data_IF_777457350003
#
_entry.id   IF_777457350003
#
_cell.length_a   1.000
_cell.length_b   1.000
_cell.length_c   1.000
_cell.angle_alpha   90.00
_cell.angle_beta   90.00
_cell.angle_gamma   90.00
#
_symmetry.space_group_name_H-M   'P 1'
#
loop_
_entity.id
_entity.type
_entity.pdbx_description
1 polymer ?
#
# COMPACT_ATOMS: atom_id res chain seq x y z
N UNK A 1 -0.65 19.48 -19.16
CA UNK A 1 -0.07 20.52 -17.34
C UNK A 1 -1.07 20.03 -16.71
N UNK A 2 -0.03 20.26 -15.38
CA UNK A 2 -0.57 19.45 -14.19
C UNK A 2 -1.84 20.38 -13.55
N UNK A 3 -2.96 19.54 -13.02
CA UNK A 3 -3.74 20.10 -12.37
C UNK A 3 -3.14 20.18 -10.79
N UNK A 4 -2.32 20.97 -10.61
CA UNK A 4 -1.58 21.17 -9.67
C UNK A 4 -2.25 23.13 -9.04
N UNK A 5 -2.54 23.31 -8.07
CA UNK A 5 -2.41 23.84 -7.14
C UNK A 5 -1.85 24.25 -6.03
N UNK A 6 -1.45 25.81 -5.86
CA UNK A 6 -0.71 26.74 -5.09
C UNK A 6 -1.06 25.81 -3.68
N UNK A 7 -0.11 25.32 -3.10
CA UNK A 7 -0.78 25.54 -1.56
C UNK A 7 -0.91 27.09 -0.94
N UNK A 8 -2.08 26.61 -0.06
CA UNK A 8 -2.23 28.27 0.36
C UNK A 8 -1.24 28.76 1.59
N UNK A 9 -1.10 30.10 1.88
CA UNK A 9 -0.17 30.47 2.59
C UNK A 9 -0.02 29.82 4.32
N UNK A 10 -0.97 29.68 5.05
CA UNK A 10 -0.81 29.01 6.02
C UNK A 10 -0.43 27.70 5.92
N UNK A 11 -0.65 27.03 4.89
CA UNK A 11 -0.23 25.84 5.06
C UNK A 11 1.59 26.01 4.28
N UNK A 12 1.85 26.50 3.61
CA UNK A 12 2.84 26.81 3.21
C UNK A 12 3.92 27.47 4.13
N UNK A 13 3.85 28.91 5.09
CA UNK A 13 4.45 28.80 6.28
C UNK A 13 4.43 27.77 7.28
N UNK A 14 3.51 27.24 7.72
CA UNK A 14 3.58 26.01 8.17
C UNK A 14 4.53 24.77 8.11
N UNK A 15 4.50 24.55 6.62
CA UNK A 15 5.75 23.59 6.00
C UNK A 15 7.42 24.32 5.66
N UNK A 16 7.21 25.50 6.09
CA UNK A 16 8.16 26.01 5.83
C UNK A 16 9.00 26.18 7.14
N UNK A 17 8.07 26.31 8.59
CA UNK A 17 8.31 26.57 9.96
C UNK A 17 8.99 25.22 10.08
N UNK A 18 8.25 23.74 9.42
CA UNK A 18 8.77 22.81 9.49
C UNK A 18 9.74 21.94 9.13
N UNK A 19 10.04 22.57 7.89
CA UNK A 19 11.49 22.18 6.88
C UNK A 19 12.78 23.12 8.00
N UNK A 20 12.39 24.28 8.21
CA UNK A 20 13.77 24.69 8.94
C UNK A 20 14.35 24.28 10.46
N UNK A 21 13.31 23.38 10.49
CA UNK A 21 13.84 22.28 12.08
C UNK A 21 14.28 21.00 10.96
N UNK A 22 14.74 20.69 10.34
CA UNK A 22 15.32 19.80 9.29
C UNK A 22 16.48 20.31 8.92
N UNK A 23 17.81 19.72 9.15
CA UNK A 23 18.92 20.21 9.11
C UNK A 23 19.39 20.11 7.29
N UNK A 24 19.09 19.44 6.52
CA UNK A 24 18.83 19.25 5.08
C UNK A 24 18.09 20.43 4.40
N UNK A 25 16.79 20.56 5.17
CA UNK A 25 16.04 21.25 3.61
C UNK A 25 15.84 22.82 4.57
N UNK A 26 16.33 22.97 6.09
CA UNK A 26 16.46 24.43 6.50
C UNK A 26 17.10 25.25 5.49
N UNK A 27 16.84 27.09 5.70
CA UNK A 27 18.23 27.59 4.81
C UNK A 27 19.40 27.98 5.42
N UNK A 28 20.44 27.83 4.77
CA UNK A 28 21.79 27.41 4.97
C UNK A 28 21.98 26.13 5.90
N UNK A 29 21.08 24.81 5.12
CA UNK A 29 21.73 23.36 5.70
C UNK A 29 22.59 22.82 5.32
N UNK A 30 22.29 21.71 5.32
CA UNK A 30 24.07 20.82 5.03
C UNK A 30 24.00 20.95 3.64
N UNK A 31 25.39 21.00 3.20
CA UNK A 31 25.27 21.35 0.99
C UNK A 31 25.57 19.83 0.78
N UNK A 32 24.34 19.46 0.12
CA UNK A 32 23.95 18.43 -0.46
C UNK A 32 24.98 17.82 -1.28
N UNK A 33 26.23 19.10 -1.93
CA UNK A 33 26.82 18.60 -2.80
C UNK A 33 28.10 20.09 -2.30
N UNK A 34 28.95 20.28 -2.99
CA UNK A 34 29.88 21.35 -3.41
C UNK A 34 28.99 22.51 -4.49
N UNK A 35 28.21 22.47 -4.73
CA UNK A 35 26.93 23.40 -5.59
C UNK A 35 28.34 24.48 -5.47
N UNK A 36 29.49 24.60 -7.04
CA UNK A 36 29.73 25.95 -7.18
C UNK A 36 29.27 27.16 -7.15
N UNK A 37 28.10 27.32 -6.76
CA UNK A 37 27.33 28.78 -7.37
C UNK A 37 26.54 28.59 -5.91
N UNK A 38 26.05 28.07 -4.89
CA UNK A 38 25.51 27.95 -3.46
C UNK A 38 23.71 28.43 -3.83
N UNK A 39 23.15 27.94 -5.21
CA UNK A 39 22.39 28.26 -4.91
C UNK A 39 21.18 27.79 -4.28
N UNK A 40 20.34 28.93 -3.24
CA UNK A 40 19.60 28.68 -2.20
C UNK A 40 18.18 28.35 -3.11
N UNK A 41 17.52 27.21 -3.33
CA UNK A 41 16.19 26.90 -3.67
C UNK A 41 15.11 27.68 -2.86
N UNK A 42 14.13 28.08 -3.03
CA UNK A 42 12.90 28.75 -2.66
C UNK A 42 12.25 27.42 -1.87
N UNK A 43 11.23 27.23 -1.00
CA UNK A 43 10.16 26.52 -0.76
C UNK A 43 9.15 26.91 -1.52
N UNK A 44 8.88 26.09 -2.21
CA UNK A 44 7.79 25.37 -3.17
C UNK A 44 6.93 24.59 -3.05
N UNK A 45 5.58 24.62 -2.86
CA UNK A 45 4.43 23.68 -2.20
C UNK A 45 3.12 23.99 -3.39
N UNK A 46 2.96 22.51 -4.29
CA UNK A 46 1.73 22.24 -4.99
C UNK A 46 0.74 21.60 -4.19
N UNK A 47 -0.76 21.36 -4.76
CA UNK A 47 -1.43 20.04 -4.18
C UNK A 47 -2.20 19.76 -5.40
N UNK A 48 -1.81 18.24 -4.88
CA UNK A 48 -2.65 17.29 -6.06
C UNK A 48 -3.98 17.11 -5.41
N UNK A 49 -4.46 17.25 -6.31
CA UNK A 49 -6.37 16.85 -6.45
C UNK A 49 -6.51 15.73 -6.50
N UNK A 50 -6.17 14.66 -7.02
CA UNK A 50 -6.27 13.61 -7.69
C UNK A 50 -4.80 12.41 -6.93
N UNK A 51 -5.23 11.75 -7.21
CA UNK A 51 -4.12 10.26 -6.73
C UNK A 51 -3.65 10.17 -8.13
N UNK A 52 -3.98 10.74 -9.45
CA UNK A 52 -3.33 10.30 -10.35
C UNK A 52 -2.92 11.81 -10.91
N UNK A 53 -2.62 12.89 -10.31
CA UNK A 53 -1.86 14.42 -10.19
C UNK A 53 -1.25 14.34 -9.57
N UNK A 54 -0.91 13.54 -8.28
CA UNK A 54 -0.13 12.85 -7.44
C UNK A 54 1.17 12.30 -8.50
N UNK A 55 0.63 11.21 -8.68
CA UNK A 55 1.43 10.19 -9.78
C UNK A 55 2.00 11.14 -10.67
N UNK A 56 1.47 11.70 -11.34
CA UNK A 56 1.92 12.43 -12.61
C UNK A 56 2.98 13.73 -11.77
N UNK A 57 2.72 14.15 -10.72
CA UNK A 57 3.63 15.16 -9.97
C UNK A 57 5.50 14.20 -10.17
N UNK A 58 5.29 13.10 -9.56
CA UNK A 58 6.61 12.23 -8.81
C UNK A 58 7.20 11.51 -10.61
N UNK A 59 5.93 11.61 -11.67
CA UNK A 59 6.68 10.78 -12.34
C UNK A 59 7.71 12.36 -13.43
N UNK A 60 7.69 13.10 -13.26
CA UNK A 60 7.78 14.41 -13.98
C UNK A 60 9.65 14.33 -13.77
N UNK A 61 10.05 13.83 -12.35
CA UNK A 61 11.55 13.88 -12.08
C UNK A 61 12.18 15.80 -11.43
N UNK A 62 13.29 15.79 -11.47
CA UNK A 62 13.92 16.30 -11.72
C UNK A 62 13.70 17.74 -10.91
N UNK A 63 13.02 17.41 -9.55
CA UNK A 63 12.80 18.23 -8.36
C UNK A 63 14.25 18.94 -7.55
N UNK A 64 13.53 20.26 -7.51
CA UNK A 64 14.51 20.87 -6.44
C UNK A 64 14.26 20.20 -5.18
N UNK A 65 15.31 20.62 -4.43
CA UNK A 65 15.26 20.48 -3.11
C UNK A 65 14.60 21.40 -2.35
N UNK A 66 13.39 21.07 -1.25
CA UNK A 66 12.67 21.88 -1.02
C UNK A 66 11.13 22.17 -1.77
N UNK A 67 11.21 21.53 -2.49
CA UNK A 67 10.04 21.71 -3.43
C UNK A 67 9.07 20.45 -3.16
N UNK A 68 7.80 20.56 -3.11
CA UNK A 68 6.81 19.58 -2.59
C UNK A 68 5.65 19.44 -3.06
N UNK A 69 4.87 18.71 -2.66
CA UNK A 69 3.52 18.17 -3.05
C UNK A 69 2.70 17.82 -1.91
N UNK A 70 1.27 18.31 -1.60
CA UNK A 70 0.58 18.09 -0.57
C UNK A 70 -0.55 17.20 -1.44
N UNK A 71 -1.16 16.29 -0.59
CA UNK A 71 -2.03 15.25 -0.78
C UNK A 71 -3.04 14.87 0.20
N UNK A 72 -4.20 15.47 0.92
CA UNK A 72 -4.41 15.15 2.05
C UNK A 72 -4.14 15.55 2.66
N UNK A 73 -4.07 14.89 4.25
CA UNK A 73 -3.12 15.12 5.25
C UNK A 73 -1.58 14.75 5.23
N UNK A 74 -1.35 14.02 3.67
CA UNK A 74 0.46 14.39 3.51
C UNK A 74 1.37 15.46 2.82
N UNK A 75 2.12 15.06 3.02
CA UNK A 75 3.47 16.16 2.42
C UNK A 75 4.35 15.46 2.01
N UNK A 76 4.99 15.83 0.97
CA UNK A 76 6.64 14.97 0.29
C UNK A 76 7.14 16.36 0.19
N UNK A 77 8.29 15.84 0.78
CA UNK A 77 9.01 17.23 0.47
C UNK A 77 10.73 16.46 -0.17
N UNK A 78 11.06 17.25 -1.42
CA UNK A 78 12.16 16.67 -1.68
C UNK A 78 13.30 17.27 -1.05
N UNK A 79 13.85 15.84 -0.67
CA UNK A 79 15.31 16.04 0.39
C UNK A 79 16.88 16.45 -0.42
N UNK A 80 16.79 15.63 -1.93
CA UNK A 80 17.61 15.47 -2.88
C UNK A 80 17.70 15.98 -4.02
N UNK A 81 18.41 17.31 -4.36
CA UNK A 81 18.48 17.68 -5.95
C UNK A 81 18.17 17.33 -6.58
N UNK A 82 17.27 17.20 -7.64
CA UNK A 82 17.22 15.89 -8.92
C UNK A 82 17.00 14.85 -8.40
N UNK A 83 17.21 13.89 -7.20
CA UNK A 83 16.51 12.79 -6.61
C UNK A 83 14.99 11.91 -6.35
N UNK A 84 15.22 11.40 -5.44
CA UNK A 84 13.69 10.21 -5.43
C UNK A 84 13.66 10.18 -4.10
N UNK A 85 14.09 10.96 -3.22
CA UNK A 85 14.48 10.65 -1.79
C UNK A 85 13.32 12.28 -1.38
N UNK A 86 12.21 11.49 -0.74
CA UNK A 86 10.99 12.34 -0.29
C UNK A 86 10.92 12.27 0.67
N UNK A 87 10.56 13.32 1.78
CA UNK A 87 10.68 13.80 3.22
C UNK A 87 9.61 13.68 3.13
N UNK A 88 8.62 12.50 4.10
CA UNK A 88 7.59 12.27 3.84
C UNK A 88 6.85 12.82 5.75
N UNK A 89 5.72 13.14 5.49
CA UNK A 89 5.13 14.38 6.53
C UNK A 89 3.24 14.47 6.68
N UNK A 90 3.06 14.18 7.75
CA UNK A 90 1.76 13.45 7.88
C UNK A 90 1.32 14.85 8.97
N UNK A 91 0.30 15.87 8.62
CA UNK A 91 -0.83 16.40 9.27
C UNK A 91 -1.36 15.96 10.20
N UNK A 92 -1.18 16.11 11.10
CA UNK A 92 -1.50 15.75 12.67
C UNK A 92 -2.73 16.63 13.42
N UNK A 93 -3.85 16.14 14.04
CA UNK A 93 -5.08 16.92 14.35
C UNK A 93 -4.98 17.99 14.89
N UNK A 94 -4.16 18.76 15.69
CA UNK A 94 -4.17 20.08 15.91
C UNK A 94 -2.85 21.02 14.78
N UNK A 95 -2.88 20.29 13.69
CA UNK A 95 -2.58 21.01 12.70
C UNK A 95 -1.37 21.05 12.42
N UNK A 96 -0.36 20.56 13.37
CA UNK A 96 1.13 20.38 12.96
C UNK A 96 1.53 19.05 11.96
N UNK A 97 2.63 19.44 11.73
CA UNK A 97 3.40 18.38 10.77
C UNK A 97 4.51 17.51 11.63
N UNK A 98 4.07 16.03 11.53
CA UNK A 98 4.79 15.00 11.95
C UNK A 98 5.68 14.66 10.57
N UNK A 99 7.00 14.14 10.97
CA UNK A 99 8.09 13.29 10.00
C UNK A 99 7.42 12.04 10.36
N UNK A 100 7.87 11.24 9.52
CA UNK A 100 7.93 10.03 9.93
C UNK A 100 9.11 9.23 9.10
N UNK A 101 9.28 9.36 8.08
CA UNK A 101 10.58 9.14 7.24
C UNK A 101 10.79 9.33 5.76
N UNK A 102 11.83 9.08 5.05
CA UNK A 102 12.18 9.22 3.57
C UNK A 102 11.56 8.06 2.94
N UNK A 103 10.45 8.78 1.67
CA UNK A 103 10.34 7.55 1.12
C UNK A 103 10.86 7.69 -0.68
N UNK A 104 10.89 6.68 -1.55
CA UNK A 104 11.82 6.68 -2.41
C UNK A 104 10.32 5.96 -3.67
N UNK A 105 9.97 7.07 -4.57
CA UNK A 105 8.27 6.90 -5.20
C UNK A 105 8.62 6.15 -6.41
N UNK A 106 10.44 5.93 -6.94
CA UNK A 106 10.73 5.46 -8.05
C UNK A 106 10.22 4.02 -8.11
N UNK A 107 10.14 3.61 -6.79
CA UNK A 107 9.84 1.81 -5.99
C UNK A 107 8.25 1.84 -6.38
N UNK A 108 7.41 2.53 -5.97
CA UNK A 108 6.61 2.42 -6.23
C UNK A 108 5.45 2.67 -7.40
N UNK A 109 5.66 3.75 -7.99
CA UNK A 109 5.28 4.75 -9.13
C UNK A 109 4.70 3.73 -9.84
N UNK A 110 5.47 3.09 -10.75
CA UNK A 110 4.92 1.89 -11.82
C UNK A 110 4.17 1.38 -11.93
N UNK A 111 3.78 0.72 -10.66
CA UNK A 111 2.10 0.12 -10.00
C UNK A 111 1.44 1.08 -9.26
N UNK A 112 0.42 1.67 -10.59
CA UNK A 112 -0.84 1.82 -9.91
C UNK A 112 -1.34 1.65 -8.64
N UNK A 113 -1.94 0.35 -8.54
CA UNK A 113 -2.30 -0.31 -7.39
C UNK A 113 -1.10 -0.95 -6.38
N UNK A 114 -0.03 -0.61 -6.23
CA UNK A 114 1.20 -0.11 -5.56
C UNK A 114 0.75 1.03 -4.53
N UNK A 115 0.63 1.91 -5.88
CA UNK A 115 1.47 2.91 -5.65
C UNK A 115 -0.35 4.03 -4.70
N UNK A 116 -1.32 3.63 -5.29
CA UNK A 116 -3.07 3.78 -4.53
C UNK A 116 -2.82 3.24 -2.97
N UNK A 117 -1.84 2.04 -3.02
CA UNK A 117 -1.81 1.52 -1.51
C UNK A 117 -0.94 1.98 -0.75
N UNK A 118 0.18 2.32 -0.97
CA UNK A 118 0.90 3.19 0.05
C UNK A 118 0.54 4.37 0.40
N UNK A 119 -0.26 5.39 -0.61
CA UNK A 119 -0.86 6.42 -0.03
C UNK A 119 -1.84 6.46 0.65
N UNK A 120 -2.66 5.55 0.75
CA UNK A 120 -3.94 5.23 1.36
C UNK A 120 -3.21 4.65 2.62
N UNK A 121 -1.96 3.99 2.59
CA UNK A 121 -1.73 3.52 3.99
C UNK A 121 -1.24 4.49 4.72
N UNK A 122 -0.75 5.07 4.21
CA UNK A 122 -0.13 6.32 5.17
C UNK A 122 -1.29 7.32 5.94
N UNK A 123 -2.37 7.57 4.57
CA UNK A 123 -3.74 8.41 4.87
C UNK A 123 -4.42 7.74 6.37
N UNK A 124 -4.51 6.55 6.16
CA UNK A 124 -5.57 5.75 6.73
C UNK A 124 -5.10 5.62 8.32
N UNK A 125 -3.45 5.70 8.12
CA UNK A 125 -2.55 5.13 9.60
C UNK A 125 -3.23 6.84 10.41
N UNK A 126 -2.71 6.97 11.84
CA UNK A 126 -2.93 7.30 12.94
C UNK A 126 -1.47 8.32 12.97
N UNK A 127 -1.01 9.35 13.05
CA UNK A 127 0.31 9.73 13.15
C UNK A 127 1.09 9.35 14.04
N UNK A 128 0.89 8.85 15.22
CA UNK A 128 1.47 7.61 16.26
C UNK A 128 2.03 6.41 15.32
N UNK A 129 1.17 5.91 14.57
CA UNK A 129 1.48 4.58 13.67
C UNK A 129 2.11 4.90 12.62
N UNK A 130 2.47 6.13 11.94
CA UNK A 130 2.98 6.69 10.70
C UNK A 130 4.73 6.40 11.51
N UNK A 131 4.33 7.17 12.65
CA UNK A 131 5.51 7.17 13.11
C UNK A 131 6.73 6.07 13.79
N UNK A 132 5.96 5.24 14.13
CA UNK A 132 5.69 3.75 14.65
C UNK A 132 6.40 3.04 13.34
N UNK A 133 6.08 3.44 12.11
CA UNK A 133 6.00 2.88 10.61
C UNK A 133 5.16 1.34 10.48
N UNK A 134 4.38 1.75 11.21
CA UNK A 134 2.84 0.76 11.55
C UNK A 134 1.75 0.91 10.39
N UNK A 135 2.01 1.90 9.50
CA UNK A 135 1.14 2.41 8.46
C UNK A 135 0.70 0.82 7.57
N UNK A 136 1.88 0.43 6.78
CA UNK A 136 2.08 -0.29 6.22
C UNK A 136 0.84 -1.31 5.44
N UNK A 137 0.11 -1.38 4.66
CA UNK A 137 -0.63 -2.36 4.35
C UNK A 137 -0.05 -3.76 3.37
N UNK A 138 -0.24 -4.82 4.06
CA UNK A 138 0.22 -6.11 3.85
C UNK A 138 0.60 -5.66 2.10
N UNK A 139 1.88 -6.38 1.20
CA UNK A 139 1.93 -6.59 -0.14
C UNK A 139 0.62 -8.30 -0.39
N UNK A 140 -0.20 -7.86 -0.99
CA UNK A 140 -1.01 -8.81 -1.69
C UNK A 140 -1.15 -9.05 -2.72
N UNK A 141 -1.83 -10.13 -3.56
CA UNK A 141 -2.46 -10.04 -4.91
C UNK A 141 -3.49 -8.86 -5.28
N UNK A 142 -4.36 -8.28 -4.44
CA UNK A 142 -5.67 -7.17 -4.23
C UNK A 142 -5.01 -6.46 -5.45
N UNK A 143 -6.15 -5.71 -5.82
CA UNK A 143 -6.23 -4.67 -6.72
C UNK A 143 -6.42 -3.12 -6.08
N UNK A 144 -5.55 -2.16 -5.95
CA UNK A 144 -6.03 -1.21 -5.59
C UNK A 144 -6.25 0.10 -6.13
N UNK A 145 -7.72 0.33 -6.29
CA UNK A 145 -7.97 1.49 -6.94
C UNK A 145 -8.59 2.52 -5.65
N UNK A 146 -9.15 3.77 -6.30
CA UNK A 146 -9.75 4.30 -5.37
C UNK A 146 -8.99 6.13 -6.00
N UNK A 147 -9.85 7.19 -5.32
CA UNK A 147 -9.20 8.77 -5.12
C UNK A 147 -8.13 8.71 -4.18
N UNK A 148 -8.28 8.39 -3.28
CA UNK A 148 -7.19 7.87 -1.65
C UNK A 148 -7.30 9.46 -0.78
N UNK A 149 -8.35 9.54 -0.37
CA UNK A 149 -8.86 10.94 -0.12
C UNK A 149 -7.78 11.89 0.05
N UNK A 150 -8.03 12.16 -1.33
CA UNK A 150 -7.65 13.60 -2.05
C UNK A 150 -7.87 15.17 -1.27
N UNK A 151 -9.17 15.07 -0.22
CA UNK A 151 -9.06 16.31 0.55
C UNK A 151 -9.97 15.77 2.38
N UNK A 152 -9.91 16.47 3.04
CA UNK A 152 -10.12 15.67 4.26
C UNK A 152 -11.86 15.42 4.60
N UNK A 153 -12.37 15.61 3.30
CA UNK A 153 -13.91 15.50 3.69
C UNK A 153 -14.67 14.52 2.89
N UNK A 154 -13.93 13.78 1.46
CA UNK A 154 -14.60 12.63 0.78
C UNK A 154 -13.47 12.00 0.24
N UNK A 155 -13.46 11.04 -0.19
CA UNK A 155 -12.72 9.58 -0.56
C UNK A 155 -13.37 8.24 -0.67
N UNK A 156 -12.11 7.76 -1.35
CA UNK A 156 -12.59 6.31 -1.26
C UNK A 156 -11.17 5.44 -1.81
N UNK A 157 -11.14 4.26 -1.13
CA UNK A 157 -9.49 3.38 -1.68
C UNK A 157 -10.74 2.06 -1.21
N UNK A 158 -9.77 1.00 -3.03
CA UNK A 158 -10.83 -0.34 -2.74
C UNK A 158 -9.81 -0.86 -3.12
N UNK A 159 -9.90 -2.00 -2.58
CA UNK A 159 -8.64 -3.60 -3.03
C UNK A 159 -10.02 -4.44 -3.04
N UNK A 160 -9.34 -5.25 -3.99
CA UNK A 160 -10.65 -6.00 -4.66
C UNK A 160 -9.56 -7.61 -5.39
N UNK A 161 -9.86 -8.50 -4.91
CA UNK A 161 -9.51 -9.60 -5.53
C UNK A 161 -10.85 -10.63 -5.91
N UNK A 162 -10.65 -11.96 -6.44
CA UNK A 162 -11.88 -12.38 -7.23
C UNK A 162 -12.91 -12.80 -6.00
N UNK A 163 -12.69 -13.44 -5.11
CA UNK A 163 -13.74 -13.25 -3.75
C UNK A 163 -13.81 -12.32 -2.85
N UNK A 164 -12.85 -11.24 -2.66
CA UNK A 164 -13.02 -10.43 -2.06
C UNK A 164 -13.34 -8.58 -1.99
N UNK A 165 -13.86 -8.21 -1.88
CA UNK A 165 -13.35 -6.71 -1.96
C UNK A 165 -13.93 -5.73 -0.60
N UNK A 166 -12.50 -5.36 -0.49
CA UNK A 166 -12.58 -3.88 1.08
C UNK A 166 -12.54 -2.29 0.01
N UNK A 167 -13.48 -1.92 0.95
CA UNK A 167 -13.43 -0.53 0.36
C UNK A 167 -13.74 0.28 1.99
N UNK A 168 -12.76 1.55 1.65
CA UNK A 168 -12.97 2.41 2.52
C UNK A 168 -13.15 3.35 2.28
N UNK A 169 -14.26 4.14 2.76
CA UNK A 169 -14.96 5.54 2.35
C UNK A 169 -14.91 6.55 3.10
N UNK A 170 -14.64 7.64 3.40
CA UNK A 170 -14.62 9.06 3.57
C UNK A 170 -15.89 9.92 3.63
N UNK A 171 -16.59 10.60 4.57
CA UNK A 171 -17.40 11.39 4.87
C UNK A 171 -17.06 12.26 5.42
N UNK A 172 -18.14 13.50 5.80
CA UNK A 172 -18.08 14.15 6.44
C UNK A 172 -18.10 13.77 8.56
N UNK A 173 -18.61 12.79 8.66
CA UNK A 173 -19.03 11.72 9.76
C UNK A 173 -17.60 11.05 10.29
N UNK A 174 -16.70 10.92 9.24
CA UNK A 174 -15.65 9.75 9.42
C UNK A 174 -15.18 9.07 8.26
N UNK A 175 -14.42 8.24 8.72
CA UNK A 175 -14.26 7.20 7.67
C UNK A 175 -14.54 5.71 7.87
N UNK A 176 -15.46 4.66 7.37
CA UNK A 176 -15.93 3.73 7.40
C UNK A 176 -15.60 2.87 6.36
N UNK A 177 -15.23 1.35 6.61
CA UNK A 177 -15.16 0.26 6.28
C UNK A 177 -16.36 -0.52 5.65
N UNK A 178 -16.30 -0.97 4.31
CA UNK A 178 -17.58 -1.97 3.89
C UNK A 178 -16.39 -3.22 3.11
N UNK A 179 -16.81 -4.04 3.86
CA UNK A 179 -16.44 -5.65 3.51
C UNK A 179 -17.44 -6.54 2.22
N UNK A 180 -17.23 -6.93 1.13
CA UNK A 180 -17.95 -8.19 0.65
C UNK A 180 -16.91 -9.47 0.47
N UNK A 181 -17.20 -10.50 0.88
CA UNK A 181 -16.62 -11.73 1.00
C UNK A 181 -17.54 -12.85 0.49
N UNK A 182 -17.10 -13.99 0.77
CA UNK A 182 -17.63 -15.47 1.38
C UNK A 182 -17.56 -15.29 2.77
N UNK A 183 -18.43 -15.87 3.46
CA UNK A 183 -19.13 -15.88 4.46
C UNK A 183 -18.03 -16.05 5.80
N UNK A 184 -17.02 -17.10 5.48
CA UNK A 184 -15.88 -17.70 5.72
C UNK A 184 -14.64 -17.06 6.06
N UNK A 185 -14.96 -16.25 4.93
CA UNK A 185 -13.42 -14.79 4.73
C UNK A 185 -14.03 -13.92 5.80
N UNK A 186 -15.53 -13.21 6.27
CA UNK A 186 -15.60 -12.37 6.69
C UNK A 186 -15.35 -12.98 7.98
N UNK A 187 -15.66 -13.68 8.99
CA UNK A 187 -15.66 -14.40 10.53
C UNK A 187 -14.55 -13.28 11.23
N UNK A 188 -14.80 -12.77 12.09
CA UNK A 188 -13.60 -12.04 12.97
C UNK A 188 -12.99 -11.14 11.98
N UNK A 189 -14.07 -10.52 11.75
CA UNK A 189 -13.05 -9.10 10.92
C UNK A 189 -14.02 -7.92 11.07
N UNK A 190 -14.32 -8.01 12.46
CA UNK A 190 -15.76 -7.52 13.30
C UNK A 190 -14.77 -5.91 13.69
N UNK A 191 -15.19 -4.69 13.35
CA UNK A 191 -14.80 -3.73 14.10
C UNK A 191 -14.49 -3.54 15.05
N UNK A 192 -15.45 -4.25 16.23
CA UNK A 192 -15.29 -4.19 17.60
C UNK A 192 -14.19 -5.07 18.15
N UNK A 193 -13.51 -5.75 17.12
CA UNK A 193 -11.99 -6.28 17.80
C UNK A 193 -10.49 -5.79 17.05
N UNK A 194 -10.89 -4.60 16.70
CA UNK A 194 -9.64 -3.91 16.50
C UNK A 194 -9.72 -2.59 17.14
N UNK A 195 -8.56 -1.95 17.20
CA UNK A 195 -8.05 -0.77 18.03
C UNK A 195 -8.44 0.51 17.05
N UNK A 196 -8.19 0.10 15.62
CA UNK A 196 -7.63 1.18 14.87
C UNK A 196 -7.92 0.47 13.58
N UNK A 197 -8.42 1.57 12.12
CA UNK A 197 -8.85 1.29 11.17
C UNK A 197 -7.81 0.54 10.67
N UNK A 198 -6.58 0.94 10.66
CA UNK A 198 -5.20 0.65 10.21
C UNK A 198 -4.99 -1.26 10.54
N UNK A 199 -5.29 -1.33 11.14
CA UNK A 199 -5.11 -2.79 12.16
C UNK A 199 -6.01 -3.79 11.48
N UNK A 200 -7.81 -2.87 11.39
CA UNK A 200 -8.83 -3.63 10.80
C UNK A 200 -8.41 -3.97 9.21
N UNK A 201 -8.22 -2.96 8.60
CA UNK A 201 -7.42 -3.23 7.64
C UNK A 201 -6.81 -4.64 6.72
N UNK A 202 -5.71 -4.39 8.03
CA UNK A 202 -4.16 -4.99 7.71
C UNK A 202 -5.02 -6.77 7.82
N UNK A 203 -5.73 -6.69 9.13
CA UNK A 203 -6.02 -8.01 9.31
C UNK A 203 -7.13 -8.44 8.21
N UNK A 204 -7.77 -7.68 7.68
CA UNK A 204 -8.43 -8.25 6.69
C UNK A 204 -8.03 -8.87 5.09
N UNK A 205 -7.08 -7.53 4.73
CA UNK A 205 -6.11 -8.20 3.49
C UNK A 205 -5.01 -9.33 3.83
N UNK A 206 -4.31 -9.54 5.12
CA UNK A 206 -3.89 -10.86 5.11
C UNK A 206 -4.62 -11.51 5.24
N UNK A 207 -6.22 -12.00 5.79
CA UNK A 207 -7.04 -12.53 5.49
C UNK A 207 -7.29 -13.14 4.33
N UNK A 208 -7.77 -12.24 3.37
CA UNK A 208 -8.06 -12.86 2.08
C UNK A 208 -6.99 -12.94 1.11
N UNK A 209 -5.39 -12.67 1.48
CA UNK A 209 -4.62 -13.29 0.94
C UNK A 209 -4.15 -14.85 1.06
N UNK A 210 -4.16 -15.12 2.34
CA UNK A 210 -4.11 -16.36 3.08
C UNK A 210 -5.55 -17.35 2.74
N UNK A 211 -6.65 -16.92 2.74
CA UNK A 211 -7.44 -17.57 1.48
C UNK A 211 -7.27 -18.13 0.29
N UNK A 212 -6.57 -17.04 -0.88
CA UNK A 212 -6.37 -17.13 -2.01
C UNK A 212 -5.34 -17.89 -2.22
N UNK A 213 -4.23 -18.15 -1.36
CA UNK A 213 -3.43 -18.60 -0.94
C UNK A 213 -3.54 -20.26 -0.78
N UNK A 214 -4.28 -20.58 0.24
CA UNK A 214 -5.26 -21.70 0.26
C UNK A 214 -5.94 -22.51 -0.67
N UNK A 215 -6.93 -21.49 -1.19
CA UNK A 215 -7.74 -22.00 -2.50
C UNK A 215 -6.94 -22.30 -3.61
N UNK A 216 -5.06 -22.05 -4.19
CA UNK A 216 -4.44 -22.13 -5.22
C UNK A 216 -3.72 -23.21 -4.64
N UNK A 217 -3.67 -24.00 -3.28
CA UNK A 217 -3.27 -24.92 -2.90
C UNK A 217 -4.11 -25.90 -3.63
N UNK A 218 -3.66 -27.31 -4.87
CA UNK A 218 -4.83 -27.82 -5.13
C UNK A 218 -4.83 -28.74 -4.01
N UNK A 219 -5.68 -29.30 -3.66
CA UNK A 219 -6.54 -30.41 -3.06
C UNK A 219 -5.04 -31.66 -3.19
N UNK A 220 -4.20 -31.30 -2.32
CA UNK A 220 -2.75 -32.46 -2.76
C UNK A 220 -3.21 -33.79 -1.55
N UNK A 221 -3.77 -33.79 -0.73
CA UNK A 221 -4.71 -34.64 -0.49
C UNK A 221 -5.44 -35.70 -1.09
N UNK A 222 -6.65 -34.72 -2.32
CA UNK A 222 -6.82 -35.57 -3.42
C UNK A 222 -6.19 -35.84 -4.70
N UNK A 223 -4.95 -35.53 -4.86
CA UNK A 223 -4.29 -36.14 -5.61
C UNK A 223 -3.43 -37.07 -4.91
N UNK A 224 -3.06 -37.11 -3.77
CA UNK A 224 -2.14 -38.35 -3.21
C UNK A 224 -2.98 -39.76 -3.17
N UNK A 225 -4.67 -39.19 -2.58
CA UNK A 225 -5.15 -40.28 -2.61
C UNK A 225 -5.61 -40.88 -3.54
N UNK A 226 -5.81 -40.04 -4.90
CA UNK A 226 -5.79 -40.70 -6.07
C UNK A 226 -4.82 -41.72 -6.77
N UNK A 227 -3.64 -41.04 -6.69
CA UNK A 227 -2.53 -41.65 -6.78
C UNK A 227 -2.25 -43.36 -6.34
N UNK A 228 -2.54 -42.66 -5.32
CA UNK A 228 -2.06 -43.96 -4.08
C UNK A 228 -3.04 -45.48 -4.44
N UNK A 229 -4.53 -44.75 -4.86
CA UNK A 229 -5.72 -45.54 -5.30
C UNK A 229 -5.17 -46.60 -6.66
N UNK A 230 -4.50 -45.57 -7.19
CA UNK A 230 -4.20 -46.06 -8.85
C UNK A 230 -3.01 -47.00 -8.52
N UNK A 231 -2.15 -47.16 -7.80
CA UNK A 231 -0.96 -47.93 -7.40
C UNK A 231 -1.43 -48.80 -7.12
N UNK A 232 -2.10 -48.93 -5.76
CA UNK A 232 -3.09 -50.03 -5.33
C UNK A 232 -3.86 -50.78 -6.15
N UNK A 233 -4.65 -50.35 -7.12
CA UNK A 233 -5.53 -50.94 -8.24
C UNK A 233 -4.08 -51.81 -9.36
N UNK A 234 -2.96 -51.14 -9.57
CA UNK A 234 -2.17 -51.43 -10.55
C UNK A 234 -1.68 -53.05 -10.02
N UNK A 235 -1.10 -52.83 -8.61
CA UNK A 235 -0.66 -53.93 -7.97
C UNK A 235 -1.87 -54.94 -8.18
N UNK A 236 -2.97 -54.89 -7.72
CA UNK A 236 -3.47 -55.51 -7.16
C UNK A 236 -3.93 -56.77 -8.78
N UNK A 237 -4.08 -55.96 -10.46
CA UNK A 237 -4.24 -56.41 -11.47
C UNK A 237 -3.32 -57.23 -11.85
N UNK A 238 -1.80 -56.43 -11.51
CA UNK A 238 -0.84 -57.46 -11.98
C UNK A 238 -0.63 -59.02 -11.21
N UNK A 239 -1.37 -59.01 -9.97
CA UNK A 239 -1.17 -60.08 -9.48
C UNK A 239 -2.42 -61.17 -9.48
N UNK A 240 -3.16 -60.09 -10.16
CA UNK A 240 -3.95 -61.58 -10.54
C UNK A 240 -3.85 -61.99 -12.20
N UNK A 241 -3.67 -60.77 -13.23
CA UNK A 241 -2.75 -61.73 -14.45
C UNK A 241 -1.69 -62.79 -14.19
N UNK A 242 -1.00 -62.51 -13.07
CA UNK A 242 0.04 -63.24 -12.54
C UNK A 242 -0.23 -64.70 -12.17
N UNK A 243 -1.19 -64.62 -11.54
CA UNK A 243 -2.38 -65.78 -11.15
C UNK A 243 -2.64 -66.60 -12.10
N UNK A 244 -3.25 -65.91 -13.61
CA UNK A 244 -4.04 -66.59 -13.88
C UNK A 244 -3.15 -67.84 -15.43
N UNK A 245 -1.77 -66.75 -14.95
CA UNK A 245 -0.68 -67.25 -16.13
C UNK A 245 -0.17 -68.52 -15.32
N UNK A 246 -0.18 -68.63 -14.59
CA UNK A 246 0.44 -69.91 -13.44
C UNK A 246 -0.36 -70.59 -13.88
N UNK A 247 -2.05 -70.30 -13.60
CA UNK A 247 -3.04 -71.86 -13.66
C UNK A 247 -3.08 -72.05 -15.08
N UNK A 248 -2.58 -71.40 -16.22
CA UNK A 248 -2.40 -71.89 -17.69
C UNK A 248 -1.19 -72.63 -17.86
N UNK A 249 -0.33 -72.38 -17.42
CA UNK A 249 0.74 -73.13 -17.65
C UNK A 249 1.03 -74.53 -16.39
N UNK A 250 -0.05 -74.78 -15.79
CA UNK A 250 -0.27 -76.03 -15.00
C UNK A 250 -1.12 -77.18 -15.54
N UNK A 251 -1.59 -76.39 -16.49
CA UNK A 251 -2.82 -77.58 -17.26
C UNK A 251 -2.53 -78.11 -18.79
#
# INVERSE_FOLDING_TARGET
MFNLTPATQEEHDSLVEKCQKNGWLKRGGFDWQDDPWLEEYPYDFSRASTIKDLADFFSNGNWAIRQGVLFGDLAFIQQVNGGDEWWTLKRCPDGSWLAFESYTMSYILPDMSRFTRAIASMQLATPEECKRLEYSLPKTSLVWDGEAFPDDSSGYVRARGENFELEVVASRIGRGVSMTAQEGLLEGLDSENFGTLIEQLRAAVEKADQYEKAAMIPDAQGLSDKARHAVIASENQVRTEHAEQTHENER
#
